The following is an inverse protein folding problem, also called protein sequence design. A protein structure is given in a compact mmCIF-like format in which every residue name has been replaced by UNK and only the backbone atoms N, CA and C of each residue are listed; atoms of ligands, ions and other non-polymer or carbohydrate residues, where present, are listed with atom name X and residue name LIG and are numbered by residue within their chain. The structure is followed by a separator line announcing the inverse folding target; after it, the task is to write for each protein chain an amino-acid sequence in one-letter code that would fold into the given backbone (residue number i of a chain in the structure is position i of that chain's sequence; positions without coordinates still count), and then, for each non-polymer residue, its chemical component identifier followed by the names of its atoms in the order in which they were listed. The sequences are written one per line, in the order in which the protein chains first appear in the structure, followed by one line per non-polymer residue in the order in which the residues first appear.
data_IF_519733547875
#
_entry.id   IF_519733547875
#
_cell.length_a   1.000
_cell.length_b   1.000
_cell.length_c   1.000
_cell.angle_alpha   90.00
_cell.angle_beta   90.00
_cell.angle_gamma   90.00
#
_symmetry.space_group_name_H-M   'P 1'
#
loop_
_entity.id
_entity.type
_entity.pdbx_description
1 polymer ?
#
# COMPACT_ATOMS: atom_id res chain seq x y z
N UNK A 1 3.75 -38.38 -37.81
CA UNK A 1 4.35 -39.42 -37.42
C UNK A 1 4.35 -39.24 -36.00
N UNK A 2 3.37 -39.69 -34.90
CA UNK A 2 2.92 -40.79 -34.34
C UNK A 2 4.54 -41.72 -33.74
N UNK A 3 4.57 -41.49 -32.34
CA UNK A 3 3.43 -42.02 -31.43
C UNK A 3 2.76 -41.30 -30.05
N UNK A 4 1.15 -41.57 -30.03
CA UNK A 4 1.23 -41.42 -28.25
C UNK A 4 0.71 -42.27 -27.52
N UNK A 5 0.80 -42.84 -26.50
CA UNK A 5 0.36 -43.58 -25.13
C UNK A 5 1.00 -43.65 -24.03
N UNK A 6 0.71 -43.02 -22.77
CA UNK A 6 -0.76 -43.16 -22.11
C UNK A 6 -0.38 -44.32 -21.16
N UNK A 7 -0.26 -43.55 -20.16
CA UNK A 7 -0.82 -44.85 -18.50
C UNK A 7 -0.57 -43.72 -17.12
N UNK A 8 -1.73 -43.16 -16.53
CA UNK A 8 -2.62 -43.71 -15.44
C UNK A 8 -1.79 -44.34 -14.28
N UNK A 9 -1.88 -43.64 -13.13
CA UNK A 9 -2.56 -43.97 -11.71
C UNK A 9 -2.82 -43.40 -10.93
N UNK A 10 -4.45 -43.28 -10.34
CA UNK A 10 -5.18 -42.75 -9.96
C UNK A 10 -5.50 -43.59 -8.89
N UNK A 11 -5.00 -43.41 -7.43
CA UNK A 11 -5.40 -44.93 -6.32
C UNK A 11 -5.95 -43.68 -5.48
N UNK A 12 -7.57 -43.85 -5.48
CA UNK A 12 -8.33 -43.72 -4.46
C UNK A 12 -8.05 -44.52 -3.32
N UNK A 13 -7.64 -44.46 -2.00
CA UNK A 13 -8.15 -45.46 -0.87
C UNK A 13 -9.12 -44.47 -0.05
N UNK A 14 -9.76 -45.21 0.32
CA UNK A 14 -11.30 -44.45 0.98
C UNK A 14 -11.53 -44.56 2.49
N UNK A 15 -12.09 -43.63 3.14
CA UNK A 15 -12.96 -44.13 4.54
C UNK A 15 -12.45 -44.95 5.62
N UNK A 16 -11.84 -44.93 6.98
CA UNK A 16 -11.98 -45.06 8.15
C UNK A 16 -13.04 -44.22 8.96
N UNK A 17 -14.26 -45.11 8.77
CA UNK A 17 -15.03 -44.45 9.82
C UNK A 17 -16.32 -45.25 9.55
N UNK A 18 -15.77 -46.19 10.67
CA UNK A 18 -17.21 -47.46 10.70
C UNK A 18 -16.91 -48.53 11.70
N UNK A 19 -16.62 -48.45 12.88
CA UNK A 19 -17.05 -49.48 13.18
C UNK A 19 -17.63 -49.17 14.95
N UNK A 20 -18.55 -49.39 15.25
CA UNK A 20 -18.93 -49.54 16.79
C UNK A 20 -20.54 -49.45 16.38
N UNK A 21 -20.89 -51.07 16.63
CA UNK A 21 -22.05 -51.78 16.58
C UNK A 21 -23.09 -51.06 17.25
N UNK A 22 -24.74 -50.75 17.42
CA UNK A 22 -25.86 -52.20 17.46
C UNK A 22 -27.02 -52.04 17.72
N UNK A 23 -27.93 -51.86 17.54
CA UNK A 23 -28.98 -52.94 16.22
C UNK A 23 -30.15 -53.26 17.02
N UNK A 24 -31.37 -53.03 16.23
CA UNK A 24 -33.04 -53.29 15.73
C UNK A 24 -33.81 -52.68 17.14
N UNK A 25 -35.03 -52.05 17.12
CA UNK A 25 -35.84 -52.54 16.66
C UNK A 25 -37.17 -51.48 16.48
N UNK A 26 -38.30 -51.70 15.38
CA UNK A 26 -38.92 -51.48 14.75
C UNK A 26 -40.60 -51.25 15.47
N UNK A 27 -41.37 -49.91 14.25
CA UNK A 27 -42.54 -49.76 14.59
C UNK A 27 -43.32 -49.49 15.85
N UNK A 28 -44.15 -48.32 15.79
CA UNK A 28 -45.31 -47.89 14.88
C UNK A 28 -46.34 -46.71 15.72
N UNK A 29 -46.65 -45.67 14.33
CA UNK A 29 -47.69 -44.67 14.78
C UNK A 29 -47.06 -43.43 15.48
N UNK A 30 -47.68 -42.17 14.38
CA UNK A 30 -48.11 -40.75 14.90
C UNK A 30 -48.70 -40.23 16.14
N UNK A 31 -48.74 -39.78 16.50
CA UNK A 31 -49.25 -38.67 17.02
C UNK A 31 -48.25 -37.17 18.54
N UNK A 32 -48.89 -36.24 17.84
CA UNK A 32 -48.47 -35.32 18.54
C UNK A 32 -46.96 -34.67 18.86
N UNK A 33 -46.60 -33.81 18.21
CA UNK A 33 -46.87 -32.53 18.28
C UNK A 33 -45.94 -31.56 19.66
N UNK A 34 -44.91 -30.82 19.68
CA UNK A 34 -44.50 -29.97 20.17
C UNK A 34 -43.27 -30.40 20.99
N UNK A 35 -41.89 -29.98 20.88
CA UNK A 35 -40.95 -29.84 21.38
C UNK A 35 -39.59 -29.66 20.74
N UNK A 36 -39.94 -29.10 19.18
CA UNK A 36 -39.06 -28.07 19.07
C UNK A 36 -38.92 -26.83 18.89
N UNK A 37 -38.62 -26.16 20.18
CA UNK A 37 -38.84 -25.32 20.38
C UNK A 37 -38.13 -24.91 22.04
N UNK A 38 -36.62 -25.15 21.98
CA UNK A 38 -35.31 -24.34 22.60
C UNK A 38 -34.19 -24.70 21.34
N UNK A 39 -34.64 -24.03 20.70
CA UNK A 39 -33.29 -23.15 19.74
C UNK A 39 -33.87 -21.52 20.42
N UNK A 40 -32.44 -20.73 20.09
CA UNK A 40 -32.54 -19.74 20.98
C UNK A 40 -32.55 -19.15 22.17
N UNK A 41 -31.59 -19.21 23.03
CA UNK A 41 -30.79 -17.88 23.87
C UNK A 41 -29.00 -18.01 24.25
N UNK A 42 -28.56 -18.16 22.79
CA UNK A 42 -27.20 -18.01 22.53
C UNK A 42 -27.56 -16.48 22.15
N UNK A 43 -27.37 -15.79 23.35
CA UNK A 43 -27.11 -14.45 23.51
C UNK A 43 -26.23 -13.47 22.91
N UNK A 44 -26.66 -13.65 21.51
CA UNK A 44 -25.69 -12.27 20.41
C UNK A 44 -25.01 -11.64 21.20
N UNK A 45 -24.01 -11.51 21.79
CA UNK A 45 -23.14 -10.19 21.78
C UNK A 45 -23.30 -9.07 21.21
N UNK A 46 -24.00 -7.38 21.70
CA UNK A 46 -23.99 -6.95 20.51
C UNK A 46 -22.29 -7.09 19.61
N UNK A 47 -22.81 -6.80 18.28
CA UNK A 47 -21.80 -6.70 17.46
C UNK A 47 -21.58 -5.17 17.38
N UNK A 48 -20.16 -5.15 17.94
CA UNK A 48 -19.85 -3.81 18.62
C UNK A 48 -20.07 -2.54 17.22
N UNK A 49 -20.80 -2.19 16.64
CA UNK A 49 -20.45 -1.44 15.56
C UNK A 49 -19.20 -1.26 15.22
N UNK A 50 -18.05 -1.47 13.97
CA UNK A 50 -17.00 -1.39 13.67
C UNK A 50 -17.13 0.31 14.00
N UNK A 51 -15.92 0.58 14.90
CA UNK A 51 -15.51 2.06 15.11
C UNK A 51 -14.36 2.77 14.05
N UNK A 52 -15.24 3.73 13.08
CA UNK A 52 -14.57 4.39 12.22
C UNK A 52 -13.24 3.66 12.46
N UNK A 53 -12.05 3.40 11.81
CA UNK A 53 -10.82 3.60 11.46
C UNK A 53 -10.17 5.36 11.71
N UNK A 54 -9.55 5.16 12.45
CA UNK A 54 -8.54 6.88 12.19
C UNK A 54 -7.92 6.57 11.01
N UNK A 55 -8.54 7.83 10.40
CA UNK A 55 -7.48 8.15 8.84
C UNK A 55 -6.27 9.13 9.14
N UNK A 56 -5.64 9.13 8.47
CA UNK A 56 -4.61 10.37 8.32
C UNK A 56 -5.10 11.36 7.34
N UNK A 57 -4.89 12.99 7.23
CA UNK A 57 -5.18 13.76 6.20
C UNK A 57 -3.91 13.52 5.49
N UNK A 58 -4.21 12.54 4.08
CA UNK A 58 -3.02 12.59 3.64
C UNK A 58 -2.76 13.55 2.99
N UNK A 59 -3.51 14.74 2.59
CA UNK A 59 -2.74 15.81 2.02
C UNK A 59 -2.47 16.64 2.51
N UNK A 60 -2.58 17.13 3.76
CA UNK A 60 -1.53 17.69 4.88
C UNK A 60 -0.12 17.87 4.36
N UNK A 61 0.46 16.30 4.30
CA UNK A 61 1.73 15.86 4.47
C UNK A 61 2.26 16.14 2.45
N UNK A 62 1.22 15.40 1.49
CA UNK A 62 1.81 15.24 0.13
C UNK A 62 1.31 16.61 -0.27
N UNK A 63 0.49 17.48 0.36
CA UNK A 63 -0.31 18.76 -0.77
C UNK A 63 1.12 19.59 -1.20
N UNK A 64 1.77 20.10 0.36
CA UNK A 64 3.43 21.12 -0.17
C UNK A 64 4.49 20.14 -0.81
N UNK A 65 4.38 19.30 -1.21
CA UNK A 65 5.10 19.11 -1.67
C UNK A 65 5.12 18.77 -3.65
N UNK A 66 3.23 18.38 -3.72
CA UNK A 66 3.01 18.88 -4.77
C UNK A 66 2.34 20.14 -5.54
N UNK A 67 2.52 21.22 -4.13
CA UNK A 67 1.43 22.37 -4.78
C UNK A 67 2.65 23.51 -5.49
N UNK A 68 2.07 23.44 -7.10
CA UNK A 68 2.77 24.51 -7.85
C UNK A 68 1.97 24.67 -9.29
N UNK A 69 2.60 25.31 -10.29
CA UNK A 69 2.36 24.88 -11.74
C UNK A 69 3.46 24.55 -12.35
N UNK A 70 2.57 23.73 -13.26
CA UNK A 70 3.32 22.60 -14.05
C UNK A 70 3.04 23.08 -15.79
N UNK A 71 3.66 23.42 -16.24
CA UNK A 71 3.28 23.91 -17.82
C UNK A 71 4.88 23.34 -18.63
N UNK A 72 4.37 22.93 -20.28
CA UNK A 72 5.25 22.12 -20.97
C UNK A 72 4.47 21.71 -21.86
N UNK A 73 4.75 21.24 -23.00
CA UNK A 73 3.96 20.15 -24.25
C UNK A 73 3.00 19.80 -23.94
N UNK A 74 1.62 20.09 -23.74
CA UNK A 74 0.55 19.29 -23.45
C UNK A 74 -0.55 18.49 -24.61
N UNK A 75 -0.86 17.23 -24.58
CA UNK A 75 -1.17 16.12 -25.44
C UNK A 75 -2.92 16.33 -24.55
N UNK A 76 -4.09 17.09 -25.01
CA UNK A 76 -5.00 16.27 -24.12
C UNK A 76 -5.43 14.89 -24.96
N UNK A 77 -6.05 14.07 -24.38
CA UNK A 77 -6.67 13.04 -24.52
C UNK A 77 -8.16 12.12 -24.29
N UNK A 78 -9.27 11.98 -25.13
CA UNK A 78 -8.47 10.95 -26.62
C UNK A 78 -8.02 11.55 -27.76
N UNK A 79 -8.84 12.87 -27.76
CA UNK A 79 -8.24 13.64 -29.13
C UNK A 79 -6.84 14.01 -29.30
N UNK A 80 -5.86 13.62 -28.68
CA UNK A 80 -4.15 13.46 -28.99
C UNK A 80 -4.37 15.69 -29.76
N UNK A 81 -5.13 16.20 -28.95
CA UNK A 81 -4.79 17.85 -29.56
C UNK A 81 -3.74 18.23 -28.25
N UNK A 82 -3.44 18.91 -29.21
CA UNK A 82 -2.26 19.77 -28.40
C UNK A 82 -2.44 21.13 -28.21
N UNK A 83 -2.35 21.26 -26.58
CA UNK A 83 -2.83 22.38 -25.86
C UNK A 83 -1.25 23.01 -25.15
N UNK A 84 -1.07 24.30 -25.54
CA UNK A 84 -0.24 24.96 -24.48
C UNK A 84 -0.85 25.31 -23.31
N UNK A 85 -0.73 23.94 -22.09
CA UNK A 85 -1.08 23.84 -20.84
C UNK A 85 -0.41 23.85 -19.33
N UNK A 86 -1.14 24.49 -18.70
CA UNK A 86 -0.67 24.42 -17.61
C UNK A 86 -1.52 23.60 -16.24
N UNK A 87 -1.02 22.65 -15.90
CA UNK A 87 -1.26 21.87 -14.72
C UNK A 87 -1.54 22.59 -13.40
N UNK A 88 -1.87 23.42 -12.84
CA UNK A 88 -1.87 23.66 -11.51
C UNK A 88 -2.51 22.97 -10.60
N UNK A 89 -1.60 22.69 -9.22
CA UNK A 89 -1.93 22.03 -7.91
C UNK A 89 -1.97 22.71 -7.09
N UNK A 90 -2.67 23.35 -6.66
CA UNK A 90 -2.89 23.96 -4.92
C UNK A 90 -2.64 23.03 -4.14
N UNK A 91 -2.05 23.25 -2.92
CA UNK A 91 -2.10 23.05 -1.39
C UNK A 91 -2.93 22.77 -0.56
N UNK A 92 -4.29 22.77 -1.18
CA UNK A 92 -5.19 22.50 -1.13
C UNK A 92 -5.85 21.18 -1.58
N UNK A 93 -5.33 20.45 -2.43
CA UNK A 93 -6.41 19.63 -2.79
C UNK A 93 -6.51 19.70 -4.39
N UNK A 94 -6.41 20.68 -5.05
CA UNK A 94 -7.82 21.26 -6.10
C UNK A 94 -6.61 20.97 -7.05
N UNK A 95 -6.85 20.22 -7.89
CA UNK A 95 -6.03 20.10 -9.20
C UNK A 95 -6.77 21.07 -10.41
N UNK A 96 -6.10 21.62 -11.49
CA UNK A 96 -6.95 22.30 -12.12
C UNK A 96 -6.10 22.63 -13.65
N UNK A 97 -6.57 22.18 -14.81
CA UNK A 97 -5.91 22.45 -16.20
C UNK A 97 -6.95 22.30 -17.33
N UNK A 98 -7.09 23.21 -17.75
CA UNK A 98 -7.51 23.52 -18.98
C UNK A 98 -9.57 23.67 -18.27
N UNK A 99 -10.49 22.92 -18.65
CA UNK A 99 -11.58 22.63 -18.31
C UNK A 99 -11.61 20.87 -17.41
N UNK A 100 -10.65 20.73 -16.99
CA UNK A 100 -10.67 19.66 -15.45
C UNK A 100 -10.38 20.70 -14.31
N UNK A 101 -10.93 20.35 -13.82
CA UNK A 101 -11.03 20.39 -12.42
C UNK A 101 -11.54 19.09 -11.51
N UNK A 102 -10.40 18.89 -10.47
CA UNK A 102 -10.11 17.49 -9.72
C UNK A 102 -10.20 17.78 -8.29
N UNK A 103 -10.51 17.45 -7.25
CA UNK A 103 -10.52 17.43 -5.99
C UNK A 103 -9.60 16.10 -5.57
N UNK A 104 -8.11 15.91 -5.29
CA UNK A 104 -7.46 14.69 -4.80
C UNK A 104 -7.63 14.78 -3.31
N UNK A 105 -8.38 15.48 -2.54
CA UNK A 105 -8.23 15.50 -0.84
C UNK A 105 -8.82 13.96 -0.54
N UNK A 106 -9.73 13.57 -1.39
CA UNK A 106 -10.91 11.98 -1.71
C UNK A 106 -9.81 11.38 -1.81
N UNK A 107 -8.43 11.34 -1.99
CA UNK A 107 -7.68 10.27 -3.00
C UNK A 107 -7.72 9.31 -1.97
N UNK A 108 -8.26 8.13 -2.53
CA UNK A 108 -7.85 6.52 -1.99
C UNK A 108 -6.45 6.26 -1.82
N UNK A 109 -5.71 6.22 -3.09
CA UNK A 109 -4.19 6.67 -3.19
C UNK A 109 -3.55 7.21 -3.08
N UNK A 110 -2.28 7.69 -2.53
CA UNK A 110 -1.10 8.45 -2.71
C UNK A 110 -0.01 7.69 -2.68
N UNK A 111 0.85 7.69 -3.57
CA UNK A 111 2.29 6.97 -3.59
C UNK A 111 3.40 8.27 -4.13
N UNK A 112 4.55 8.24 -3.39
CA UNK A 112 5.61 8.95 -3.77
C UNK A 112 6.94 8.13 -3.58
N UNK A 113 7.66 7.76 -4.96
CA UNK A 113 8.72 7.25 -4.70
C UNK A 113 9.74 8.08 -5.64
N UNK A 114 10.95 7.58 -4.64
CA UNK A 114 12.39 8.65 -5.12
C UNK A 114 13.00 7.46 -4.93
N UNK A 115 13.91 7.78 -6.34
CA UNK A 115 14.95 6.48 -7.02
C UNK A 115 16.26 7.81 -6.82
N UNK A 116 17.54 7.33 -6.06
CA UNK A 116 18.46 7.56 -6.57
C UNK A 116 18.96 7.22 -7.79
N UNK A 117 19.03 7.60 -9.20
CA UNK A 117 19.97 7.45 -10.39
C UNK A 117 21.42 7.30 -10.17
N UNK A 118 22.23 6.59 -11.34
CA UNK A 118 23.77 6.15 -11.27
C UNK A 118 24.38 8.04 -11.52
N UNK A 119 23.94 8.54 -12.35
CA UNK A 119 24.16 9.81 -12.13
C UNK A 119 24.17 10.96 -11.42
N UNK A 120 23.62 10.82 -10.05
CA UNK A 120 24.10 11.25 -8.89
C UNK A 120 22.79 12.35 -8.80
N UNK A 121 21.62 12.03 -9.90
CA UNK A 121 20.73 12.83 -9.37
C UNK A 121 19.60 11.91 -8.72
N UNK A 122 18.29 12.85 -8.28
CA UNK A 122 16.94 11.87 -8.43
C UNK A 122 15.79 11.93 -8.93
N UNK A 123 15.01 10.67 -9.36
CA UNK A 123 13.82 10.45 -9.87
C UNK A 123 12.60 10.36 -8.66
N UNK A 124 12.31 11.44 -8.99
CA UNK A 124 10.60 11.39 -8.07
C UNK A 124 9.41 11.32 -9.00
N UNK A 125 8.65 10.16 -8.31
CA UNK A 125 7.59 9.81 -9.13
C UNK A 125 6.68 10.17 -7.55
N UNK A 126 5.28 10.87 -8.45
CA UNK A 126 4.11 11.42 -7.26
C UNK A 126 2.85 10.76 -8.29
N UNK A 127 1.92 10.05 -7.16
CA UNK A 127 0.64 9.31 -7.97
C UNK A 127 -0.48 9.42 -6.91
N UNK A 128 -1.49 10.10 -7.35
CA UNK A 128 -2.79 9.99 -6.86
C UNK A 128 -3.90 9.39 -7.19
N UNK A 129 -4.59 8.47 -6.44
CA UNK A 129 -5.90 8.30 -7.22
C UNK A 129 -6.69 8.65 -6.46
N UNK A 130 -8.06 9.33 -6.99
CA UNK A 130 -9.20 9.53 -6.40
C UNK A 130 -10.43 8.05 -6.26
N UNK A 131 -10.10 6.79 -7.17
CA UNK A 131 -10.99 6.05 -7.11
C UNK A 131 -10.19 4.50 -8.48
N UNK A 132 -10.14 3.88 -8.24
CA UNK A 132 -9.46 2.31 -8.94
C UNK A 132 -9.79 2.74 -10.79
N UNK A 133 -11.31 3.31 -10.67
CA UNK A 133 -11.90 3.02 -11.37
C UNK A 133 -12.51 4.51 -12.63
N UNK A 134 -11.67 5.25 -12.41
CA UNK A 134 -11.35 6.84 -13.09
C UNK A 134 -12.04 7.97 -12.38
N UNK A 135 -12.25 7.88 -10.95
CA UNK A 135 -12.56 9.03 -10.44
C UNK A 135 -11.24 9.99 -10.61
N UNK A 136 -9.88 10.00 -10.75
CA UNK A 136 -9.45 11.27 -10.80
C UNK A 136 -8.04 10.53 -10.55
N UNK A 137 -7.13 10.48 -11.83
CA UNK A 137 -5.72 10.32 -11.68
C UNK A 137 -4.81 11.64 -11.91
N UNK A 138 -3.96 11.82 -10.98
CA UNK A 138 -2.44 12.53 -11.20
C UNK A 138 -1.58 11.87 -11.07
N UNK A 139 -0.33 12.42 -11.98
CA UNK A 139 0.80 11.85 -11.95
C UNK A 139 1.89 12.52 -12.06
N UNK A 140 2.87 12.63 -11.27
CA UNK A 140 3.73 13.77 -11.73
C UNK A 140 5.18 12.83 -11.45
N UNK A 141 5.83 12.79 -12.81
CA UNK A 141 7.40 12.94 -12.85
C UNK A 141 8.63 13.42 -12.45
N UNK A 142 9.41 13.58 -12.02
CA UNK A 142 10.49 14.76 -11.94
C UNK A 142 11.75 13.44 -12.12
N UNK A 143 12.90 13.76 -13.48
CA UNK A 143 13.87 13.09 -13.21
C UNK A 143 15.06 13.55 -13.00
N UNK A 144 15.23 14.91 -12.45
CA UNK A 144 15.97 15.54 -12.08
C UNK A 144 17.39 15.63 -13.08
N UNK A 145 17.32 15.56 -14.60
CA UNK A 145 17.88 16.07 -15.34
C UNK A 145 17.03 16.87 -16.49
N UNK A 146 15.64 16.82 -15.84
CA UNK A 146 15.24 18.26 -16.16
C UNK A 146 14.10 17.52 -17.87
N UNK A 147 14.48 16.24 -18.29
CA UNK A 147 14.36 16.39 -19.72
C UNK A 147 13.28 15.18 -19.98
N UNK A 148 12.85 14.22 -19.14
CA UNK A 148 11.51 13.30 -18.82
C UNK A 148 10.48 13.46 -17.75
N UNK A 149 10.67 14.91 -17.26
CA UNK A 149 9.44 15.64 -16.35
C UNK A 149 7.98 15.37 -17.17
N UNK A 150 7.65 14.74 -16.42
CA UNK A 150 6.06 14.87 -16.66
C UNK A 150 4.96 15.00 -15.63
N UNK A 151 3.96 15.71 -16.21
CA UNK A 151 2.85 15.69 -15.75
C UNK A 151 1.35 15.36 -16.06
N UNK A 152 1.04 14.54 -15.61
CA UNK A 152 -0.68 14.33 -16.03
C UNK A 152 -1.83 14.09 -15.19
N UNK A 153 -2.90 14.53 -15.87
CA UNK A 153 -3.81 14.31 -15.27
C UNK A 153 -5.12 14.03 -15.74
N UNK A 154 -6.02 13.27 -15.36
CA UNK A 154 -7.03 12.68 -15.78
C UNK A 154 -8.16 12.37 -14.82
N UNK A 155 -9.44 12.29 -15.58
CA UNK A 155 -11.22 12.27 -14.94
C UNK A 155 -12.20 11.45 -15.88
N UNK A 156 -12.37 10.38 -15.32
CA UNK A 156 -13.06 9.53 -16.41
C UNK A 156 -12.57 9.16 -17.74
N UNK A 157 -12.80 9.47 -19.06
CA UNK A 157 -12.42 9.61 -20.28
C UNK A 157 -11.54 10.62 -20.70
N UNK A 158 -11.50 11.71 -19.99
CA UNK A 158 -10.46 12.90 -20.39
C UNK A 158 -9.35 13.10 -19.92
N UNK A 159 -7.65 13.32 -20.63
CA UNK A 159 -6.77 13.56 -20.02
C UNK A 159 -6.12 14.58 -20.18
N UNK A 160 -4.94 14.31 -19.88
CA UNK A 160 -4.16 15.93 -20.39
C UNK A 160 -2.64 15.46 -19.42
N UNK A 161 -1.99 15.38 -20.65
CA UNK A 161 -0.28 14.66 -20.40
C UNK A 161 0.61 15.91 -20.94
N UNK A 162 1.60 16.47 -20.16
CA UNK A 162 2.06 17.51 -20.37
C UNK A 162 3.80 16.69 -20.20
N UNK A 163 4.32 16.91 -21.86
CA UNK A 163 6.12 16.11 -21.32
C UNK A 163 6.95 18.02 -20.97
N UNK A 164 8.30 17.51 -20.69
CA UNK A 164 9.40 18.80 -20.52
C UNK A 164 8.79 19.68 -19.47
N UNK A 165 8.56 19.42 -18.59
CA UNK A 165 7.55 20.13 -17.62
C UNK A 165 8.38 20.80 -16.78
N UNK A 166 7.93 22.26 -16.59
CA UNK A 166 9.34 23.08 -15.93
C UNK A 166 8.37 23.31 -14.23
N UNK A 167 9.35 23.15 -13.45
CA UNK A 167 8.52 23.02 -11.98
C UNK A 167 8.76 21.90 -11.20
N UNK A 168 8.93 20.61 -11.84
CA UNK A 168 8.96 19.57 -11.18
C UNK A 168 9.92 19.30 -10.69
N UNK A 169 11.29 20.28 -10.44
CA UNK A 169 12.33 19.82 -10.21
C UNK A 169 11.82 19.75 -8.40
N UNK A 170 10.94 21.04 -8.16
CA UNK A 170 10.52 20.62 -6.86
C UNK A 170 10.47 19.56 -5.62
N UNK A 171 9.98 18.51 -6.37
CA UNK A 171 9.81 17.40 -5.99
C UNK A 171 11.03 16.36 -5.61
N UNK A 172 11.96 17.07 -6.07
CA UNK A 172 13.38 16.41 -5.87
C UNK A 172 14.18 17.32 -4.55
N UNK A 173 13.76 18.79 -4.47
CA UNK A 173 14.85 19.13 -4.02
C UNK A 173 14.52 18.85 -2.19
N UNK A 174 13.38 17.87 -1.55
CA UNK A 174 13.85 17.21 -0.35
C UNK A 174 13.58 15.56 -0.77
N UNK A 175 14.63 15.07 0.27
CA UNK A 175 13.99 13.59 0.37
C UNK A 175 12.35 13.47 1.17
N UNK A 176 11.85 12.37 0.87
CA UNK A 176 10.97 11.98 0.74
C UNK A 176 10.42 12.04 2.89
N UNK A 177 11.78 10.95 2.86
CA UNK A 177 11.53 10.95 4.36
C UNK A 177 11.63 11.94 5.18
N UNK A 178 11.93 13.19 5.32
CA UNK A 178 11.57 15.01 6.34
C UNK A 178 10.20 15.15 5.35
N UNK A 179 9.77 14.95 4.85
CA UNK A 179 8.36 15.42 4.30
C UNK A 179 7.38 14.96 5.08
N UNK A 180 7.80 13.85 5.34
CA UNK A 180 6.73 12.75 6.30
C UNK A 180 7.26 12.03 7.62
N UNK A 181 8.17 12.81 7.84
CA UNK A 181 8.88 12.56 9.55
C UNK A 181 7.88 12.47 10.64
N UNK A 182 7.17 14.04 10.47
CA UNK A 182 5.91 13.62 11.44
C UNK A 182 4.92 13.08 11.80
N UNK A 183 5.18 12.11 10.90
CA UNK A 183 3.92 10.55 10.70
C UNK A 183 4.96 9.87 11.64
N UNK A 184 5.50 9.80 11.56
CA UNK A 184 6.30 8.23 11.49
C UNK A 184 7.88 8.44 12.55
N UNK A 185 8.26 9.75 12.99
CA UNK A 185 9.44 9.63 13.92
C UNK A 185 9.35 9.82 14.91
N UNK A 186 10.37 9.00 15.81
CA UNK A 186 10.11 9.11 17.44
C UNK A 186 9.11 8.09 18.11
N UNK A 187 8.36 7.82 17.54
CA UNK A 187 7.42 6.39 17.90
C UNK A 187 8.33 5.14 18.00
N UNK A 188 8.75 4.53 18.99
CA UNK A 188 9.38 3.44 19.33
C UNK A 188 7.85 2.45 19.71
N UNK A 189 7.92 1.59 18.98
CA UNK A 189 6.85 0.42 19.19
C UNK A 189 7.69 -1.24 19.30
N UNK A 190 7.08 -1.88 20.11
CA UNK A 190 7.20 -3.31 20.22
C UNK A 190 6.68 -4.22 19.13
N UNK A 191 6.98 -5.13 18.35
CA UNK A 191 5.73 -5.80 17.60
C UNK A 191 6.11 -7.08 17.70
N UNK A 192 5.40 -8.72 17.62
CA UNK A 192 5.97 -9.82 17.71
C UNK A 192 6.88 -9.84 16.12
N UNK A 193 8.15 -10.14 15.89
CA UNK A 193 9.09 -11.04 15.13
C UNK A 193 9.39 -12.15 15.00
N UNK A 194 9.15 -12.59 13.59
CA UNK A 194 9.52 -13.87 13.39
C UNK A 194 10.67 -13.89 13.15
N UNK A 195 11.97 -14.16 14.09
CA UNK A 195 13.39 -14.07 13.70
C UNK A 195 13.65 -15.71 12.63
N UNK A 196 14.02 -15.05 11.26
CA UNK A 196 14.10 -16.32 10.18
C UNK A 196 15.62 -16.33 10.46
N UNK A 197 16.64 -15.37 10.85
CA UNK A 197 18.16 -16.03 11.07
C UNK A 197 18.15 -17.18 12.48
N UNK A 198 17.35 -17.20 12.98
CA UNK A 198 17.30 -17.99 14.68
C UNK A 198 16.13 -18.59 14.97
N UNK A 199 15.92 -19.98 14.51
CA UNK A 199 15.08 -20.85 14.84
C UNK A 199 13.81 -20.54 14.40
N UNK A 200 13.49 -19.79 13.68
CA UNK A 200 12.21 -19.18 13.74
C UNK A 200 10.91 -18.69 14.64
N UNK A 201 11.88 -18.27 16.34
CA UNK A 201 11.07 -17.85 17.05
C UNK A 201 10.31 -16.85 17.28
N UNK A 202 9.67 -16.52 17.60
CA UNK A 202 8.83 -15.32 17.85
C UNK A 202 9.56 -14.35 18.90
N UNK A 203 9.84 -13.42 18.59
CA UNK A 203 10.49 -12.46 19.76
C UNK A 203 9.72 -11.14 19.71
N UNK A 204 9.65 -10.30 20.38
CA UNK A 204 9.03 -8.75 20.28
C UNK A 204 10.26 -8.29 20.20
N UNK A 205 10.40 -7.51 19.11
CA UNK A 205 11.44 -6.27 18.38
C UNK A 205 11.15 -5.02 18.51
N UNK A 206 11.89 -4.00 19.08
CA UNK A 206 11.65 -2.72 19.00
C UNK A 206 12.11 -2.37 17.71
N UNK A 207 10.99 -1.40 17.22
CA UNK A 207 11.14 -0.71 16.33
C UNK A 207 10.90 1.07 15.95
N UNK A 208 11.93 1.62 15.54
CA UNK A 208 11.64 2.76 15.57
C UNK A 208 12.23 3.48 14.54
N UNK A 209 11.72 4.15 14.05
CA UNK A 209 12.41 5.80 13.20
C UNK A 209 12.60 7.06 13.24
N UNK A 210 13.79 7.32 13.32
CA UNK A 210 14.62 8.23 13.81
C UNK A 210 15.55 9.08 12.99
N UNK A 211 15.31 10.47 13.01
CA UNK A 211 15.89 11.21 12.00
C UNK A 211 16.63 10.75 10.70
N UNK A 212 15.10 9.90 10.32
CA UNK A 212 15.74 9.16 8.84
C UNK A 212 16.55 7.52 8.54
N UNK A 213 16.41 7.24 9.82
CA UNK A 213 16.86 5.69 10.75
C UNK A 213 15.75 4.79 10.74
N UNK A 214 15.66 3.91 9.98
CA UNK A 214 14.63 2.89 10.62
C UNK A 214 15.46 2.01 11.40
N UNK A 215 15.19 1.13 12.38
CA UNK A 215 16.49 0.48 13.53
C UNK A 215 15.03 -0.56 13.69
N UNK A 216 15.53 -1.97 13.38
CA UNK A 216 15.02 -3.34 13.65
C UNK A 216 15.34 -4.07 14.68
N UNK A 217 15.30 -4.10 16.12
CA UNK A 217 16.43 -4.50 17.11
C UNK A 217 17.56 -3.98 16.54
N UNK A 218 18.89 -5.06 16.48
CA UNK A 218 20.20 -3.93 16.26
C UNK A 218 20.30 -3.85 14.68
N UNK A 219 19.02 -4.01 13.76
CA UNK A 219 19.25 -3.76 12.33
C UNK A 219 18.88 -2.44 12.28
N UNK A 220 19.57 -1.73 11.28
CA UNK A 220 19.62 0.00 10.63
C UNK A 220 19.36 -0.06 9.23
N UNK A 221 18.53 0.66 8.60
CA UNK A 221 17.88 1.42 7.32
C UNK A 221 18.23 2.58 7.51
N UNK A 222 19.17 3.64 6.76
CA UNK A 222 19.11 4.75 6.72
C UNK A 222 18.54 5.27 5.40
N UNK A 223 17.58 5.72 5.38
CA UNK A 223 17.17 6.37 4.15
C UNK A 223 18.44 7.57 3.77
N UNK A 224 18.86 8.24 4.43
CA UNK A 224 19.85 9.25 3.71
C UNK A 224 20.72 8.33 2.26
N UNK A 225 21.06 7.30 3.02
CA UNK A 225 21.60 6.24 1.81
C UNK A 225 21.12 5.54 1.03
N UNK A 226 19.28 5.37 0.88
CA UNK A 226 18.85 4.52 0.15
C UNK A 226 19.13 4.80 -1.17
N UNK A 227 18.71 4.14 -2.10
CA UNK A 227 18.81 3.94 -3.30
C UNK A 227 17.16 3.94 -3.82
N UNK A 228 16.33 3.82 -3.19
CA UNK A 228 14.94 3.96 -3.17
C UNK A 228 14.55 4.64 -1.78
N UNK A 229 13.74 5.46 -1.86
CA UNK A 229 12.16 5.60 -0.98
C UNK A 229 11.09 5.65 -1.19
N UNK A 230 10.36 5.14 -0.54
CA UNK A 230 8.59 5.15 -1.23
C UNK A 230 7.81 5.05 0.00
N UNK A 231 6.77 6.14 -0.23
CA UNK A 231 5.21 6.16 0.56
C UNK A 231 4.31 5.85 0.13
N UNK A 232 3.31 4.89 0.49
CA UNK A 232 2.29 4.91 -0.44
C UNK A 232 1.23 5.27 1.05
N UNK A 233 0.10 5.63 0.78
CA UNK A 233 -0.85 5.69 1.43
C UNK A 233 -2.51 5.24 0.77
N UNK A 234 -2.67 4.37 1.02
CA UNK A 234 -3.79 3.82 0.70
C UNK A 234 -4.92 3.61 1.99
N UNK A 235 -6.37 3.20 0.66
CA UNK A 235 -7.78 3.46 1.87
C UNK A 235 -7.64 4.76 2.31
N UNK A 236 -7.91 5.62 1.60
CA UNK A 236 -8.37 7.15 2.01
C UNK A 236 -7.09 7.60 3.06
N UNK A 237 -6.10 7.11 3.24
CA UNK A 237 -5.48 7.49 4.86
C UNK A 237 -5.88 6.55 5.98
N UNK A 238 -6.10 5.35 5.63
CA UNK A 238 -6.33 4.29 6.80
C UNK A 238 -5.21 3.41 6.84
N UNK A 239 -4.29 3.14 5.86
CA UNK A 239 -3.17 2.56 6.29
C UNK A 239 -2.10 3.68 5.00
N UNK A 240 -0.48 3.43 5.49
CA UNK A 240 0.39 4.29 5.47
C UNK A 240 1.86 2.61 4.95
N UNK A 241 2.54 2.63 4.00
CA UNK A 241 3.20 1.92 4.08
C UNK A 241 4.72 2.67 3.65
N UNK A 242 5.47 2.32 3.84
CA UNK A 242 7.02 3.10 3.87
C UNK A 242 8.08 1.69 3.01
N UNK A 243 8.66 1.91 2.17
CA UNK A 243 9.36 0.79 1.45
C UNK A 243 10.92 1.82 1.13
N UNK A 244 11.70 0.89 1.66
CA UNK A 244 13.07 1.81 1.34
C UNK A 244 14.00 0.36 1.18
N UNK A 245 15.17 0.64 -0.19
CA UNK A 245 15.56 -0.02 -0.36
C UNK A 245 17.27 0.77 -0.01
N UNK A 246 18.04 -0.07 -0.08
CA UNK A 246 19.54 0.35 0.64
C UNK A 246 19.87 -0.28 -0.65
N UNK A 247 21.34 0.10 -0.87
CA UNK A 247 22.53 -0.59 -1.72
C UNK A 247 22.65 -2.47 -1.22
N UNK A 248 23.23 -2.79 -2.11
CA UNK A 248 23.23 -4.39 -2.23
C UNK A 248 22.04 -5.22 -1.88
N UNK A 249 20.66 -4.50 -2.32
CA UNK A 249 19.29 -5.41 -2.25
C UNK A 249 18.88 -5.64 -1.10
N UNK A 250 19.53 -4.95 0.16
CA UNK A 250 18.80 -4.59 1.20
C UNK A 250 17.24 -4.22 1.31
N UNK A 251 16.33 -4.29 1.65
CA UNK A 251 15.01 -3.75 1.74
C UNK A 251 15.01 -3.82 2.72
N UNK A 252 13.80 -2.84 3.36
CA UNK A 252 12.41 -2.62 4.32
C UNK A 252 11.26 -1.82 3.99
N UNK A 253 10.20 -2.70 4.19
CA UNK A 253 8.58 -2.50 4.24
C UNK A 253 8.34 -2.61 5.79
N UNK A 254 7.79 -1.38 6.35
CA UNK A 254 7.31 -0.73 7.66
C UNK A 254 5.65 -0.18 7.21
N UNK A 255 4.50 -0.98 7.60
CA UNK A 255 3.04 -0.51 7.78
C UNK A 255 2.81 -0.19 8.79
N UNK A 256 2.03 0.96 9.00
CA UNK A 256 1.18 1.88 9.47
C UNK A 256 -0.30 1.70 9.35
N UNK A 257 -0.94 1.64 10.22
CA UNK A 257 -2.24 1.85 10.27
C UNK A 257 -2.69 4.01 10.24
N UNK A 258 -3.65 4.29 9.89
CA UNK A 258 -4.09 5.57 9.92
C UNK A 258 -4.52 6.33 11.30
N UNK A 259 -4.37 5.77 12.55
CA UNK A 259 -3.73 6.64 13.88
C UNK A 259 -2.25 5.91 13.90
N UNK A 260 -1.53 5.53 12.95
CA UNK A 260 0.01 5.45 13.65
C UNK A 260 0.61 4.37 14.12
N UNK A 261 0.24 3.87 14.26
CA UNK A 261 0.26 2.38 15.18
C UNK A 261 1.08 1.29 13.73
N UNK A 262 2.35 0.74 14.27
CA UNK A 262 3.09 -0.34 13.68
C UNK A 262 1.78 -1.17 13.29
N UNK A 263 1.69 -1.94 12.18
CA UNK A 263 1.01 -3.01 11.59
C UNK A 263 1.85 -4.41 11.57
N UNK A 264 3.13 -3.87 10.18
CA UNK A 264 4.34 -4.81 10.01
C UNK A 264 5.01 -4.25 9.88
N UNK A 265 6.21 -4.75 10.18
CA UNK A 265 8.00 -4.90 8.84
C UNK A 265 8.41 -5.97 8.48
N UNK A 266 8.36 -5.82 7.27
CA UNK A 266 9.30 -7.16 6.72
C UNK A 266 10.71 -6.48 5.93
N UNK A 267 11.84 -7.31 6.60
CA UNK A 267 12.96 -6.70 5.69
C UNK A 267 13.76 -7.67 5.28
N UNK A 268 14.20 -7.73 3.65
CA UNK A 268 15.33 -8.82 3.17
C UNK A 268 16.60 -8.13 2.76
N UNK A 269 17.34 -9.00 2.40
CA UNK A 269 18.29 -9.03 1.75
C UNK A 269 18.26 -10.36 0.81
N UNK A 270 18.97 -9.64 -0.88
CA UNK A 270 18.12 -9.69 -1.81
C UNK A 270 17.28 -11.19 -1.92
N UNK A 271 17.03 -12.46 -1.67
CA UNK A 271 16.45 -13.08 -1.05
C UNK A 271 15.85 -13.63 -0.19
N UNK A 272 16.74 -13.37 1.00
CA UNK A 272 16.54 -14.17 1.95
C UNK A 272 15.60 -12.85 3.04
N UNK A 273 14.40 -13.54 3.52
CA UNK A 273 14.10 -12.72 4.59
C UNK A 273 14.56 -12.67 6.10
N UNK A 274 14.61 -11.67 6.55
CA UNK A 274 16.01 -11.46 7.63
C UNK A 274 14.96 -10.96 8.84
N UNK A 275 13.85 -10.32 8.71
CA UNK A 275 12.59 -9.82 9.77
C UNK A 275 11.42 -10.10 8.93
N UNK A 276 10.50 -10.40 9.72
CA UNK A 276 8.77 -10.90 9.52
C UNK A 276 8.47 -10.47 10.75
N UNK A 277 7.48 -9.34 10.64
CA UNK A 277 7.30 -8.92 11.75
C UNK A 277 5.33 -8.38 11.81
N UNK A 278 4.76 -8.49 12.62
CA UNK A 278 3.14 -8.49 12.63
C UNK A 278 2.93 -7.93 13.85
N UNK A 279 1.97 -7.61 14.42
CA UNK A 279 0.95 -7.18 15.39
C UNK A 279 0.27 -8.93 15.96
N UNK A 280 0.73 -9.17 16.94
CA UNK A 280 0.05 -10.45 17.44
C UNK A 280 -1.28 -10.28 17.38
N UNK A 281 -1.95 -10.96 16.42
CA UNK A 281 -3.80 -11.10 16.42
C UNK A 281 -4.01 -11.74 17.90
#
# INVERSE_FOLDING_TARGET
MLHRTALLSAMTFALLLGACSNKDDANTDDATAQASAEAQAAQEAPVEADKPQPKLDVWQYVGPLLAGSYSGACLRMPDARKLDGTISIGADGKVSASDLNVDFRSSKLASLIRHHEAQGHYRTIATLSIDDTKAGLLSLVSDGSGKENTVSLAREDVGLICSEVKGSEKLNAQPLYLAVAKLIEGKKQSVGCLDTKNLLTKRDTDISVENGVIKVGDDKFDMKTAVSEGFIFSDDGSTLSLSVVMPEERTINVSYDGAGKLVSVMAHHKQESTHFCSIKS
#
